data_IF_848646318262
#
_entry.id   IF_848646318262
#
_cell.length_a   1.000
_cell.length_b   1.000
_cell.length_c   1.000
_cell.angle_alpha   90.00
_cell.angle_beta   90.00
_cell.angle_gamma   90.00
#
_symmetry.space_group_name_H-M   'P 1'
#
loop_
_entity.id
_entity.type
_entity.pdbx_description
1 polymer ?
#
# COMPACT_ATOMS: atom_id res chain seq x y z
N UNK A 1 37.58 -9.23 -58.53
CA UNK A 1 36.48 -9.52 -57.58
C UNK A 1 36.78 -9.25 -56.05
N UNK A 2 36.93 -8.37 -55.69
CA UNK A 2 36.86 -7.73 -54.18
C UNK A 2 35.97 -7.92 -53.45
N UNK A 3 35.57 -8.21 -52.22
CA UNK A 3 34.06 -8.89 -52.12
C UNK A 3 33.98 -6.95 -51.11
N UNK A 4 33.35 -6.29 -51.19
CA UNK A 4 32.84 -4.89 -50.42
C UNK A 4 32.25 -5.96 -49.13
N UNK A 5 32.78 -5.42 -48.08
CA UNK A 5 32.36 -5.59 -46.37
C UNK A 5 32.06 -4.48 -46.02
N UNK A 6 30.88 -3.69 -46.42
CA UNK A 6 29.86 -2.54 -45.93
C UNK A 6 29.69 -3.17 -43.98
N UNK A 7 30.19 -2.34 -43.67
CA UNK A 7 29.92 -2.88 -41.65
C UNK A 7 28.80 -2.07 -41.82
N UNK A 8 27.47 -2.42 -41.15
CA UNK A 8 26.38 -2.23 -40.50
C UNK A 8 26.87 -0.98 -39.62
N UNK A 9 26.66 0.82 -39.92
CA UNK A 9 26.70 1.31 -38.79
C UNK A 9 25.92 1.01 -37.63
N UNK A 10 27.05 1.56 -36.70
CA UNK A 10 26.24 1.63 -35.11
C UNK A 10 25.19 2.56 -35.21
N UNK A 11 23.87 2.34 -34.58
CA UNK A 11 22.68 3.42 -34.41
C UNK A 11 22.83 4.29 -33.48
N UNK A 12 23.30 5.03 -33.63
CA UNK A 12 23.71 5.88 -32.12
C UNK A 12 22.57 5.70 -31.54
N UNK A 13 22.48 5.53 -29.82
CA UNK A 13 21.64 4.97 -28.87
C UNK A 13 20.72 6.50 -28.76
N UNK A 14 19.76 6.62 -29.24
CA UNK A 14 18.52 7.48 -29.67
C UNK A 14 18.64 8.01 -27.44
N UNK A 15 18.81 9.89 -27.84
CA UNK A 15 18.76 10.33 -26.91
C UNK A 15 17.79 10.08 -26.26
N UNK A 16 17.39 9.84 -24.50
CA UNK A 16 16.26 9.34 -24.06
C UNK A 16 15.26 10.68 -24.25
N UNK A 17 13.82 10.01 -24.72
CA UNK A 17 12.92 10.82 -25.05
C UNK A 17 12.89 11.26 -23.76
N UNK A 18 12.56 12.75 -23.56
CA UNK A 18 11.95 13.39 -22.09
C UNK A 18 11.26 13.00 -21.52
N UNK A 19 12.08 12.08 -20.05
CA UNK A 19 10.81 11.37 -19.51
C UNK A 19 9.58 12.07 -19.32
N UNK A 20 8.58 11.77 -19.19
CA UNK A 20 6.94 12.88 -19.43
C UNK A 20 6.92 12.54 -17.18
N UNK A 21 6.15 13.88 -17.51
CA UNK A 21 5.65 14.13 -15.83
C UNK A 21 4.88 13.34 -15.11
N UNK A 22 5.08 12.06 -14.57
CA UNK A 22 4.11 11.01 -14.82
C UNK A 22 4.22 10.49 -13.37
N UNK A 23 4.66 10.86 -11.99
CA UNK A 23 4.77 10.47 -10.78
C UNK A 23 3.70 11.79 -10.27
N UNK A 24 2.95 11.06 -9.63
CA UNK A 24 1.35 12.28 -8.84
C UNK A 24 0.53 12.70 -9.88
N UNK A 25 -0.29 12.97 -9.41
CA UNK A 25 -1.82 13.21 -9.91
C UNK A 25 -1.77 14.57 -11.10
N UNK A 26 -1.44 14.22 -12.60
CA UNK A 26 -1.41 15.67 -13.55
C UNK A 26 -2.61 15.91 -13.76
N UNK A 27 -3.14 17.33 -12.63
CA UNK A 27 -4.73 18.13 -13.07
C UNK A 27 -4.35 19.11 -13.92
N UNK A 28 -4.15 19.10 -15.09
CA UNK A 28 -3.97 20.21 -15.91
C UNK A 28 -2.64 20.41 -16.09
N UNK A 29 -2.57 21.05 -17.31
CA UNK A 29 -1.72 21.14 -18.23
C UNK A 29 -1.32 22.91 -18.05
N UNK A 30 -1.84 23.35 -16.53
CA UNK A 30 -1.69 24.44 -16.12
C UNK A 30 0.29 24.71 -16.65
N UNK A 31 0.15 26.12 -16.95
CA UNK A 31 1.88 26.28 -17.47
C UNK A 31 2.89 26.55 -16.38
N UNK A 32 1.93 26.65 -15.05
CA UNK A 32 2.86 26.95 -13.90
C UNK A 32 3.29 25.90 -13.37
N UNK A 33 4.89 25.31 -14.07
CA UNK A 33 5.70 24.00 -13.60
C UNK A 33 6.11 24.41 -11.78
N UNK A 34 4.58 23.25 -11.33
CA UNK A 34 4.92 23.57 -9.73
C UNK A 34 5.34 21.92 -9.83
N UNK A 35 6.72 22.20 -9.41
CA UNK A 35 7.86 20.97 -8.70
C UNK A 35 7.59 20.29 -7.72
N UNK A 36 7.60 19.08 -8.11
CA UNK A 36 6.86 17.82 -7.22
C UNK A 36 7.80 17.68 -5.90
N UNK A 37 6.97 17.36 -4.45
CA UNK A 37 8.20 16.69 -3.34
C UNK A 37 7.90 16.03 -3.74
N UNK A 38 8.78 14.87 -3.16
CA UNK A 38 9.07 13.59 -2.57
C UNK A 38 9.13 12.98 -1.02
N UNK A 39 9.32 12.35 -0.55
CA UNK A 39 9.56 11.77 1.15
C UNK A 39 10.05 10.94 1.10
N UNK A 40 10.95 10.31 1.49
CA UNK A 40 11.49 8.64 1.76
C UNK A 40 11.93 8.71 2.73
N UNK A 41 11.39 7.27 3.47
CA UNK A 41 11.09 6.96 5.07
C UNK A 41 11.81 5.84 5.16
N UNK A 42 13.13 5.67 5.78
CA UNK A 42 13.71 4.23 5.76
C UNK A 42 13.78 4.36 7.48
N UNK A 43 13.20 3.89 8.15
CA UNK A 43 13.37 3.93 9.73
C UNK A 43 14.64 2.48 10.14
N UNK A 44 14.51 1.78 9.50
CA UNK A 44 14.87 0.26 9.81
C UNK A 44 16.15 -0.35 8.50
N UNK A 45 16.66 0.50 8.15
CA UNK A 45 17.42 0.36 7.09
C UNK A 45 18.77 -0.74 7.59
N UNK A 46 18.83 -0.15 8.79
CA UNK A 46 20.50 -0.61 9.60
C UNK A 46 19.68 -2.03 9.89
N UNK A 47 18.41 -2.55 9.93
CA UNK A 47 17.92 -4.10 10.21
C UNK A 47 17.89 -4.76 9.19
N UNK A 48 17.46 -4.21 8.20
CA UNK A 48 16.46 -4.98 6.76
C UNK A 48 17.79 -4.75 5.78
N UNK A 49 18.76 -4.14 5.96
CA UNK A 49 19.96 -3.88 5.37
C UNK A 49 20.26 -4.02 3.51
N UNK A 50 18.73 -3.83 2.78
CA UNK A 50 18.22 -3.26 1.86
C UNK A 50 17.05 -2.48 2.01
N UNK A 51 17.32 -1.38 1.08
CA UNK A 51 15.84 -0.30 1.28
C UNK A 51 15.68 0.48 -0.75
N UNK A 52 14.94 0.35 -0.62
CA UNK A 52 14.56 0.98 -1.90
C UNK A 52 14.38 2.27 -1.89
N UNK A 53 14.57 2.71 -0.93
CA UNK A 53 14.77 4.50 -0.65
C UNK A 53 16.09 5.00 -1.64
N UNK A 54 16.75 4.41 -1.80
CA UNK A 54 18.34 5.07 -2.62
C UNK A 54 17.74 4.64 -4.25
N UNK A 55 17.46 3.75 -4.65
CA UNK A 55 17.21 3.48 -5.79
C UNK A 55 16.05 4.81 -6.51
N UNK A 56 15.17 4.67 -5.90
CA UNK A 56 13.50 5.21 -5.85
C UNK A 56 14.11 6.98 -5.50
N UNK A 57 15.06 7.24 -4.70
CA UNK A 57 15.50 8.60 -4.96
C UNK A 57 16.61 8.84 -6.38
N UNK A 58 17.08 8.19 -6.51
CA UNK A 58 17.77 8.13 -7.87
C UNK A 58 17.26 8.34 -8.90
N UNK A 59 16.03 7.21 -8.91
CA UNK A 59 15.08 7.50 -10.42
C UNK A 59 14.45 8.86 -9.91
N UNK A 60 13.69 9.61 -9.23
CA UNK A 60 13.09 10.79 -9.10
C UNK A 60 13.66 11.72 -9.01
N UNK A 61 15.12 12.07 -8.67
CA UNK A 61 16.15 13.16 -9.07
C UNK A 61 16.46 13.57 -10.35
N UNK A 62 16.51 11.86 -10.72
CA UNK A 62 16.55 12.22 -12.41
C UNK A 62 15.35 12.78 -13.30
N UNK A 63 13.80 12.68 -12.88
CA UNK A 63 12.97 13.60 -13.46
C UNK A 63 12.98 14.42 -13.37
N UNK A 64 12.52 15.26 -14.66
CA UNK A 64 12.31 17.11 -14.33
C UNK A 64 11.82 17.75 -13.04
N UNK A 65 10.57 16.58 -12.55
CA UNK A 65 9.40 17.45 -11.69
C UNK A 65 10.03 17.70 -10.59
N UNK A 66 11.07 16.56 -10.11
CA UNK A 66 11.78 15.98 -8.48
C UNK A 66 13.25 16.60 -8.97
N UNK A 67 13.38 17.30 -9.86
CA UNK A 67 15.25 17.56 -10.26
C UNK A 67 15.05 19.08 -9.18
N UNK A 68 16.45 18.85 -8.10
CA UNK A 68 16.97 19.72 -7.77
C UNK A 68 16.59 21.37 -8.07
N UNK A 69 16.77 22.34 -7.75
CA UNK A 69 16.55 23.41 -8.09
C UNK A 69 17.00 24.99 -7.62
N UNK A 70 16.61 25.94 -7.85
CA UNK A 70 17.39 27.36 -7.00
C UNK A 70 16.45 27.57 -6.07
N UNK A 71 15.29 26.56 -5.81
CA UNK A 71 14.23 26.54 -4.46
C UNK A 71 14.98 25.36 -3.70
N UNK A 72 16.06 24.43 -4.25
CA UNK A 72 16.89 23.52 -2.76
C UNK A 72 16.08 22.01 -3.38
N UNK A 73 16.22 21.27 -2.76
CA UNK A 73 15.75 19.97 -2.67
C UNK A 73 14.51 19.45 -2.50
N UNK A 74 14.44 18.52 -3.76
CA UNK A 74 12.98 17.93 -3.92
C UNK A 74 12.24 16.78 -3.23
N UNK A 75 13.39 15.62 -3.38
CA UNK A 75 13.27 14.48 -2.56
C UNK A 75 14.62 14.43 -1.47
N UNK A 76 13.22 14.24 -0.67
CA UNK A 76 13.86 14.26 0.85
C UNK A 76 13.98 13.23 1.28
N UNK A 77 15.02 12.19 2.03
CA UNK A 77 14.96 10.80 3.12
C UNK A 77 15.78 11.03 4.04
N UNK A 78 15.20 10.29 5.16
CA UNK A 78 15.10 9.97 6.73
C UNK A 78 15.29 9.19 6.81
N UNK A 79 16.39 8.49 7.79
CA UNK A 79 16.77 7.11 7.74
C UNK A 79 17.81 6.55 9.04
N UNK A 80 17.55 5.55 9.21
CA UNK A 80 18.66 5.39 10.29
C UNK A 80 19.33 4.21 9.60
N UNK A 81 20.68 4.23 9.48
CA UNK A 81 21.53 3.58 8.62
C UNK A 81 22.28 2.55 10.18
N UNK A 82 22.04 3.01 11.31
CA UNK A 82 22.52 2.47 12.55
C UNK A 82 21.40 2.15 13.11
N UNK A 83 21.42 1.28 13.77
CA UNK A 83 20.51 0.76 15.28
C UNK A 83 20.54 1.95 16.14
N UNK A 84 19.40 2.41 16.67
CA UNK A 84 18.97 4.01 17.30
C UNK A 84 19.64 3.47 19.29
N UNK A 85 19.83 4.63 19.81
CA UNK A 85 19.85 4.37 21.11
C UNK A 85 18.26 4.02 21.88
N UNK A 86 18.13 4.10 22.85
CA UNK A 86 16.38 4.21 23.89
C UNK A 86 16.76 5.67 23.67
N UNK A 87 15.56 6.70 23.48
CA UNK A 87 15.16 7.92 23.37
C UNK A 87 16.25 8.46 21.99
N UNK A 88 16.51 7.93 20.71
CA UNK A 88 17.04 7.99 19.78
C UNK A 88 16.74 7.69 18.51
N UNK A 89 16.99 8.04 17.61
CA UNK A 89 16.84 7.76 15.55
C UNK A 89 15.52 8.48 15.10
N UNK A 90 15.63 8.30 13.77
CA UNK A 90 14.69 8.97 13.15
C UNK A 90 13.99 8.02 11.65
N UNK A 91 12.84 8.10 11.17
CA UNK A 91 11.74 8.89 11.38
C UNK A 91 11.30 8.83 13.16
N UNK A 92 10.89 10.15 13.36
CA UNK A 92 9.99 10.22 14.69
C UNK A 92 8.54 10.35 13.93
N UNK A 93 7.73 10.11 15.06
CA UNK A 93 6.05 10.93 14.33
C UNK A 93 5.47 12.08 14.19
N UNK A 94 6.75 13.16 14.44
CA UNK A 94 6.35 14.18 13.83
C UNK A 94 6.89 14.05 12.43
N UNK A 95 7.99 13.25 11.88
CA UNK A 95 8.32 12.99 10.28
C UNK A 95 6.88 12.67 9.38
N UNK A 96 5.94 11.63 10.47
CA UNK A 96 4.87 11.38 9.73
C UNK A 96 3.77 12.32 9.53
N UNK A 97 3.83 13.64 10.07
CA UNK A 97 2.59 14.69 10.19
C UNK A 97 2.53 15.63 9.11
N UNK A 98 3.28 15.69 8.24
CA UNK A 98 3.55 16.72 7.20
C UNK A 98 3.61 16.27 6.07
N UNK A 99 2.67 14.88 5.48
CA UNK A 99 3.01 14.20 4.28
C UNK A 99 2.57 15.04 3.07
N UNK A 100 1.27 16.31 3.41
CA UNK A 100 0.81 16.78 2.65
C UNK A 100 0.99 17.79 1.70
N UNK A 101 2.57 17.95 2.08
CA UNK A 101 3.52 18.58 1.58
C UNK A 101 4.00 18.06 -0.05
N UNK A 102 3.87 16.59 -0.18
CA UNK A 102 4.51 15.66 -1.11
C UNK A 102 3.52 15.72 -1.39
N UNK A 103 3.91 15.30 -2.90
CA UNK A 103 3.23 14.43 -4.05
C UNK A 103 3.67 12.87 -3.89
N UNK A 104 5.07 12.24 -3.33
CA UNK A 104 5.53 11.11 -3.51
C UNK A 104 5.56 10.93 -2.19
N UNK A 105 5.16 9.84 -1.34
CA UNK A 105 5.58 9.36 0.18
C UNK A 105 5.81 7.51 0.11
N UNK A 106 7.40 7.69 0.59
CA UNK A 106 7.55 5.88 -0.13
C UNK A 106 8.08 5.80 1.91
N UNK A 107 7.02 4.87 2.55
CA UNK A 107 7.58 4.31 3.59
C UNK A 107 8.58 2.91 3.72
N UNK A 108 9.82 2.99 4.09
CA UNK A 108 10.03 1.04 4.49
C UNK A 108 10.49 0.96 5.65
N UNK A 109 9.82 0.49 6.24
CA UNK A 109 9.76 0.16 7.67
C UNK A 109 9.02 -0.96 8.01
N UNK A 110 8.96 -1.61 9.01
CA UNK A 110 8.14 -3.05 9.77
C UNK A 110 6.91 -2.41 9.85
N UNK A 111 5.69 -3.27 9.72
CA UNK A 111 4.38 -3.29 10.17
C UNK A 111 3.87 -4.75 10.49
N UNK A 112 2.76 -4.33 11.56
CA UNK A 112 2.09 -5.51 11.42
C UNK A 112 0.36 -5.12 12.49
N UNK A 113 -0.06 -5.67 12.44
CA UNK A 113 -1.24 -5.50 12.81
C UNK A 113 -1.38 -5.82 14.20
N UNK A 114 -2.15 -4.54 14.87
CA UNK A 114 -2.30 -4.53 16.36
C UNK A 114 -3.69 -4.50 16.75
N UNK A 115 -3.81 -4.97 18.03
CA UNK A 115 -5.32 -5.25 18.86
C UNK A 115 -4.49 -4.67 20.08
N UNK A 116 -6.08 -3.95 20.94
CA UNK A 116 -6.11 -3.76 22.27
C UNK A 116 -6.23 -5.57 23.14
N UNK A 117 -6.62 -6.41 22.26
CA UNK A 117 -6.98 -7.36 22.27
C UNK A 117 -6.22 -8.88 21.60
N UNK A 118 -4.84 -8.90 21.63
CA UNK A 118 -4.35 -10.09 20.50
C UNK A 118 -4.85 -11.22 20.07
N UNK A 119 -5.80 -11.80 21.41
CA UNK A 119 -6.59 -12.90 21.21
C UNK A 119 -7.82 -12.55 20.23
N UNK A 120 -8.91 -11.43 20.43
CA UNK A 120 -9.76 -10.94 19.46
C UNK A 120 -9.36 -10.77 18.47
N UNK A 121 -7.98 -10.38 17.84
CA UNK A 121 -7.69 -10.15 16.81
C UNK A 121 -7.16 -11.58 15.82
N UNK A 122 -6.88 -12.03 16.58
CA UNK A 122 -6.62 -13.47 16.01
C UNK A 122 -8.30 -14.38 16.23
N UNK A 123 -9.17 -14.11 16.79
CA UNK A 123 -10.25 -15.42 17.46
C UNK A 123 -11.27 -14.71 16.67
N UNK A 124 -12.21 -13.35 16.88
CA UNK A 124 -13.12 -13.19 16.65
C UNK A 124 -13.50 -12.17 15.20
N UNK A 125 -12.38 -11.75 14.71
CA UNK A 125 -12.28 -10.66 13.25
C UNK A 125 -11.56 -10.01 12.91
N UNK A 126 -11.02 -10.05 12.01
CA UNK A 126 -9.84 -9.26 11.73
C UNK A 126 -10.07 -7.38 11.64
N UNK A 127 -11.33 -6.92 11.43
CA UNK A 127 -12.17 -5.92 11.75
C UNK A 127 -11.79 -5.49 13.19
N UNK A 128 -11.14 -6.68 14.45
CA UNK A 128 -10.80 -5.96 15.25
C UNK A 128 -9.51 -5.41 15.16
N UNK A 129 -8.30 -5.75 14.30
CA UNK A 129 -7.40 -5.44 14.14
C UNK A 129 -6.72 -3.97 13.57
N UNK A 130 -6.14 -3.30 13.86
CA UNK A 130 -5.64 -2.19 13.29
C UNK A 130 -4.09 -2.30 12.82
N UNK A 131 -3.88 -1.44 11.25
CA UNK A 131 -2.43 -1.68 11.20
C UNK A 131 -1.85 -0.37 11.57
N UNK A 132 -0.45 -0.95 12.15
CA UNK A 132 0.04 0.30 12.33
C UNK A 132 1.86 0.21 11.84
N UNK A 133 2.04 1.09 11.76
CA UNK A 133 3.80 1.45 11.08
C UNK A 133 4.90 1.65 12.02
N UNK A 134 5.65 1.15 12.19
CA UNK A 134 6.73 1.32 12.76
C UNK A 134 7.68 2.28 12.46
N UNK A 135 8.19 3.29 13.25
CA UNK A 135 8.56 4.56 13.59
C UNK A 135 10.40 4.03 13.86
N UNK A 136 11.54 4.94 13.61
CA UNK A 136 12.92 4.66 13.92
C UNK A 136 12.99 5.14 14.94
N UNK A 137 11.88 5.62 15.48
CA UNK A 137 12.37 6.11 17.28
C UNK A 137 12.17 4.71 18.31
N UNK A 138 13.46 4.39 18.87
CA UNK A 138 13.71 3.52 20.14
C UNK A 138 12.92 3.76 21.37
N UNK A 139 12.08 3.24 22.24
CA UNK A 139 11.61 3.57 23.72
C UNK A 139 12.18 2.06 24.03
N UNK A 140 11.80 2.41 25.71
CA UNK A 140 11.78 1.57 26.64
C UNK A 140 10.57 0.19 26.82
N UNK A 141 9.50 1.15 26.35
CA UNK A 141 8.79 0.08 26.67
C UNK A 141 7.37 0.85 26.12
N UNK A 142 6.22 0.70 26.04
CA UNK A 142 4.83 1.46 25.57
C UNK A 142 4.28 2.68 26.27
N UNK A 143 4.59 2.43 27.75
CA UNK A 143 4.23 3.33 28.53
C UNK A 143 4.88 4.99 28.36
N UNK A 144 6.39 4.29 27.79
CA UNK A 144 7.41 5.63 27.51
C UNK A 144 6.98 6.26 26.03
N UNK A 145 6.50 5.46 25.24
CA UNK A 145 5.85 6.19 23.99
C UNK A 145 5.14 7.00 24.17
N UNK A 146 3.72 6.62 24.96
CA UNK A 146 2.43 7.38 25.23
C UNK A 146 3.11 7.81 25.55
N UNK A 147 3.69 8.11 26.76
CA UNK A 147 4.12 9.60 27.53
C UNK A 147 4.94 10.47 26.70
N UNK A 148 5.93 10.06 25.96
CA UNK A 148 6.74 11.18 25.25
C UNK A 148 6.11 11.56 24.40
N UNK A 149 4.54 10.95 23.74
CA UNK A 149 3.66 11.30 22.72
C UNK A 149 2.96 11.43 22.54
N UNK A 150 2.01 11.79 24.24
CA UNK A 150 0.66 11.46 24.77
C UNK A 150 -0.16 12.71 24.06
N UNK A 151 0.21 13.45 23.05
CA UNK A 151 -0.50 14.71 22.49
C UNK A 151 -1.10 14.11 21.09
N UNK A 152 -0.69 12.62 20.60
CA UNK A 152 -0.99 11.91 19.28
C UNK A 152 -1.71 11.02 19.64
N UNK A 153 -3.11 10.68 19.10
CA UNK A 153 -3.94 9.35 18.72
C UNK A 153 -3.06 8.07 18.52
N UNK A 154 -3.18 7.01 18.43
CA UNK A 154 -2.85 5.84 18.04
C UNK A 154 -1.21 5.56 18.27
N UNK A 155 -1.02 6.24 19.13
CA UNK A 155 0.48 6.04 19.62
C UNK A 155 0.67 4.36 20.49
N UNK A 156 1.43 3.58 19.93
CA UNK A 156 1.59 2.68 20.36
C UNK A 156 3.15 2.47 20.87
N UNK A 157 3.26 1.23 21.26
CA UNK A 157 5.38 0.76 20.42
C UNK A 157 5.09 -0.91 20.36
N UNK A 158 5.77 -1.62 19.31
CA UNK A 158 6.15 -3.17 18.78
C UNK A 158 7.61 -2.95 19.25
N UNK A 159 7.83 -4.44 18.78
CA UNK A 159 9.06 -5.40 18.74
C UNK A 159 9.22 -6.00 17.37
N UNK A 160 10.51 -5.88 16.67
CA UNK A 160 10.80 -6.25 15.50
C UNK A 160 10.46 -8.22 15.64
N UNK A 161 10.38 -8.29 14.92
CA UNK A 161 10.76 -10.31 14.72
C UNK A 161 11.86 -10.59 15.79
N UNK A 162 13.09 -10.02 15.31
CA UNK A 162 14.27 -10.58 15.81
C UNK A 162 14.17 -10.06 17.13
N UNK A 163 13.33 -9.16 17.98
CA UNK A 163 13.70 -9.30 19.38
C UNK A 163 14.38 -8.86 20.16
N UNK A 164 15.54 -8.73 19.87
CA UNK A 164 16.54 -8.42 20.43
C UNK A 164 16.88 -7.00 20.36
N UNK A 165 16.12 -6.11 19.53
CA UNK A 165 16.60 -4.43 19.50
C UNK A 165 15.61 -3.98 20.01
N UNK A 166 14.99 -4.12 21.02
CA UNK A 166 13.85 -3.42 22.09
C UNK A 166 12.81 -2.80 21.58
N UNK A 167 12.08 -1.84 21.89
CA UNK A 167 10.86 -1.75 21.33
C UNK A 167 11.05 0.02 20.65
N UNK A 168 10.09 -0.22 19.61
CA UNK A 168 9.78 0.91 18.75
C UNK A 168 8.61 1.90 18.82
N UNK A 169 8.65 3.24 18.83
CA UNK A 169 7.18 3.49 18.41
C UNK A 169 6.45 2.89 17.62
N UNK A 170 4.95 2.91 17.20
CA UNK A 170 4.50 2.67 16.36
C UNK A 170 3.64 3.64 16.00
N UNK A 171 2.57 4.16 15.02
CA UNK A 171 1.49 4.67 14.62
C UNK A 171 0.59 3.84 14.15
N UNK A 172 -0.01 3.58 14.78
CA UNK A 172 -1.55 2.86 14.65
C UNK A 172 -2.37 3.87 13.28
N UNK A 173 -3.37 3.08 12.94
CA UNK A 173 -4.30 3.99 12.03
C UNK A 173 -5.05 5.13 12.51
N UNK A 174 -5.21 5.29 13.56
CA UNK A 174 -5.96 6.64 14.46
C UNK A 174 -4.85 7.26 14.37
N UNK A 175 -3.44 7.53 14.48
CA UNK A 175 -2.38 8.29 14.35
C UNK A 175 -2.81 9.38 12.70
N UNK A 176 -3.05 8.43 11.56
CA UNK A 176 -2.73 8.82 10.79
C UNK A 176 -4.63 9.38 9.81
N UNK A 177 -5.55 8.92 10.91
CA UNK A 177 -6.56 9.39 11.04
C UNK A 177 -6.80 10.93 11.76
N UNK A 178 -6.19 11.06 12.71
CA UNK A 178 -6.27 12.37 13.28
C UNK A 178 -5.29 12.97 12.37
N UNK A 179 -4.48 12.70 12.31
CA UNK A 179 -3.46 13.39 11.19
C UNK A 179 -3.87 13.96 9.74
N UNK A 180 -4.81 13.58 9.06
CA UNK A 180 -5.34 13.29 7.82
C UNK A 180 -6.55 13.47 7.76
N UNK A 181 -7.65 12.85 8.13
CA UNK A 181 -8.73 12.19 7.95
C UNK A 181 -9.59 13.97 8.21
N UNK A 182 -10.83 14.35 6.74
CA UNK A 182 -11.53 15.09 6.87
C UNK A 182 -11.78 15.58 8.14
N UNK A 183 -11.61 16.42 9.02
CA UNK A 183 -13.03 16.74 9.80
C UNK A 183 -13.66 17.91 9.19
N UNK A 184 -12.95 18.41 8.03
CA UNK A 184 -13.59 19.76 7.11
C UNK A 184 -13.57 19.73 5.87
N UNK A 185 -14.09 18.74 5.07
CA UNK A 185 -13.90 18.84 3.88
C UNK A 185 -12.64 19.17 2.60
N UNK A 186 -11.48 18.82 3.28
CA UNK A 186 -10.34 18.37 2.78
C UNK A 186 -9.37 17.02 3.98
N UNK A 187 -9.73 16.11 2.84
CA UNK A 187 -9.44 14.82 3.06
C UNK A 187 -7.79 14.71 2.73
N UNK A 188 -6.94 14.46 3.85
CA UNK A 188 -5.76 13.51 3.01
C UNK A 188 -4.84 13.70 2.48
N UNK A 189 -4.15 13.11 1.95
CA UNK A 189 -2.88 13.12 1.02
C UNK A 189 -3.16 13.39 -0.51
N UNK A 190 -4.35 14.17 -0.76
CA UNK A 190 -4.93 14.56 -1.92
C UNK A 190 -3.84 14.59 -3.22
N UNK A 191 -4.10 13.81 -4.21
CA UNK A 191 -3.13 13.52 -4.82
C UNK A 191 -1.86 13.24 -4.82
N UNK A 192 -1.63 12.55 -3.59
CA UNK A 192 -0.26 11.71 -3.27
C UNK A 192 0.15 10.34 -3.61
N UNK A 193 0.94 10.15 -3.99
CA UNK A 193 1.32 8.51 -4.25
C UNK A 193 1.63 7.87 -2.69
N UNK A 194 1.24 6.95 -2.29
CA UNK A 194 2.20 6.63 -0.79
C UNK A 194 2.24 4.98 -1.07
N UNK A 195 3.23 5.07 -1.05
CA UNK A 195 4.09 3.52 -0.92
C UNK A 195 4.34 3.06 0.44
N UNK A 196 3.70 1.97 1.21
CA UNK A 196 4.24 1.18 2.19
C UNK A 196 5.01 0.12 1.99
N UNK A 197 6.06 -0.09 2.26
CA UNK A 197 6.59 -1.16 2.29
C UNK A 197 6.53 -2.35 3.66
N UNK A 198 5.54 -1.56 4.43
CA UNK A 198 5.44 -2.20 5.90
C UNK A 198 4.58 -3.32 5.45
N UNK A 199 4.84 -4.73 5.72
CA UNK A 199 4.15 -5.50 6.27
C UNK A 199 2.93 -5.63 6.69
N UNK A 200 1.84 -6.31 6.50
CA UNK A 200 0.38 -6.17 6.96
C UNK A 200 -0.13 -4.64 6.91
N UNK A 201 0.47 -3.69 6.22
CA UNK A 201 0.06 -1.95 6.02
C UNK A 201 -1.06 -2.20 4.82
N UNK A 202 -1.47 -2.93 4.51
CA UNK A 202 -2.74 -3.28 3.52
C UNK A 202 -3.95 -4.05 3.87
N UNK A 203 -3.78 -4.85 5.03
CA UNK A 203 -4.23 -6.55 5.71
C UNK A 203 -5.61 -6.26 5.68
N UNK A 204 -6.36 -5.10 6.84
CA UNK A 204 -7.61 -4.99 6.65
C UNK A 204 -7.69 -3.73 6.14
N UNK A 205 -7.54 -3.44 5.28
CA UNK A 205 -7.44 -1.54 4.58
C UNK A 205 -8.03 -0.54 5.27
N UNK A 206 -7.75 -0.42 6.49
CA UNK A 206 -8.04 0.37 7.64
C UNK A 206 -6.40 1.85 7.52
N UNK A 207 -5.60 1.65 7.28
CA UNK A 207 -4.38 2.10 7.06
C UNK A 207 -4.76 2.61 6.03
N UNK A 208 -4.82 2.09 4.92
CA UNK A 208 -5.05 2.84 3.66
C UNK A 208 -6.50 3.65 3.20
N UNK A 209 -7.28 3.53 4.06
CA UNK A 209 -8.32 4.26 4.10
C UNK A 209 -8.20 6.06 5.33
N UNK A 210 -7.37 5.55 6.49
CA UNK A 210 -6.78 7.15 6.93
C UNK A 210 -5.96 7.48 6.14
N UNK A 211 -5.30 7.01 4.93
CA UNK A 211 -4.52 7.87 4.11
C UNK A 211 -4.94 8.55 3.31
N UNK A 212 -6.33 7.76 2.57
CA UNK A 212 -7.15 8.30 1.47
C UNK A 212 -7.15 9.84 1.56
N UNK A 213 -6.81 9.99 0.07
CA UNK A 213 -7.33 11.43 -0.04
C UNK A 213 -8.29 11.73 -1.41
N UNK A 214 -8.71 12.52 -1.98
CA UNK A 214 -9.70 12.21 -2.79
C UNK A 214 -9.07 12.21 -4.63
N UNK A 215 -8.03 12.10 -4.32
CA UNK A 215 -6.93 12.05 -5.40
C UNK A 215 -5.80 10.86 -5.59
N UNK A 216 -6.24 10.33 -3.98
CA UNK A 216 -4.49 9.72 -3.73
C UNK A 216 -3.95 8.34 -3.97
N UNK A 217 -3.45 7.78 -4.11
CA UNK A 217 -2.83 6.42 -4.45
C UNK A 217 -2.06 5.52 -3.51
N UNK A 218 -2.52 4.60 -2.76
CA UNK A 218 -1.86 3.80 -1.95
C UNK A 218 -1.79 2.47 -1.92
N UNK A 219 0.13 1.84 -2.02
CA UNK A 219 0.39 0.84 -2.12
C UNK A 219 0.41 0.57 -0.57
N UNK A 220 0.10 -1.21 -0.66
CA UNK A 220 1.15 -1.78 0.91
C UNK A 220 0.85 -2.95 0.66
N UNK A 221 1.20 -3.87 1.66
CA UNK A 221 0.95 -5.12 1.74
C UNK A 221 0.22 -5.72 2.67
N UNK A 222 -0.63 -7.01 2.57
CA UNK A 222 -1.77 -7.51 2.75
C UNK A 222 -1.54 -8.51 3.97
N UNK A 223 -0.06 -9.14 3.63
CA UNK A 223 0.63 -10.14 4.51
C UNK A 223 2.14 -9.45 4.80
N UNK A 224 2.66 -10.66 5.58
CA UNK A 224 4.05 -10.52 5.30
C UNK A 224 4.99 -10.43 4.15
N UNK A 225 5.37 -9.83 3.97
CA UNK A 225 6.52 -9.56 2.70
C UNK A 225 7.78 -9.76 2.68
N UNK A 226 8.56 -10.55 1.82
CA UNK A 226 9.80 -10.81 1.93
C UNK A 226 10.75 -9.45 1.75
N UNK A 227 11.15 -9.17 2.41
CA UNK A 227 12.16 -7.89 1.92
C UNK A 227 12.50 -7.75 0.83
N UNK A 228 13.27 -8.85 0.76
CA UNK A 228 14.14 -8.60 -0.81
C UNK A 228 13.01 -8.38 -2.06
N UNK A 229 12.00 -9.57 -2.20
CA UNK A 229 10.91 -9.18 -3.02
C UNK A 229 10.43 -7.94 -3.07
N UNK A 230 10.20 -7.26 -1.70
CA UNK A 230 9.35 -6.12 -1.54
C UNK A 230 10.11 -4.73 -2.09
N UNK A 231 11.72 -4.88 -1.80
CA UNK A 231 11.91 -4.10 -2.43
C UNK A 231 12.61 -3.94 -4.03
N UNK A 232 12.47 -4.85 -4.34
CA UNK A 232 12.24 -5.42 -5.78
C UNK A 232 11.17 -4.83 -6.77
N UNK A 233 10.14 -5.28 -5.93
CA UNK A 233 8.65 -4.87 -6.73
C UNK A 233 8.14 -3.51 -6.62
N UNK A 234 8.76 -2.28 -4.99
CA UNK A 234 8.95 -1.01 -5.15
C UNK A 234 9.64 -0.37 -6.27
N UNK A 235 10.46 -1.12 -6.11
CA UNK A 235 11.43 -0.36 -7.28
C UNK A 235 11.52 -0.02 -8.62
N UNK A 236 10.27 -1.51 -9.03
CA UNK A 236 10.07 -1.77 -10.60
C UNK A 236 8.85 -1.26 -10.96
N UNK A 237 7.95 -1.09 -9.77
CA UNK A 237 6.82 -0.19 -9.84
C UNK A 237 7.14 1.53 -9.96
N UNK A 238 8.20 1.66 -9.08
CA UNK A 238 8.66 3.25 -9.31
C UNK A 238 9.53 3.47 -10.59
N UNK A 239 10.10 2.34 -11.19
CA UNK A 239 10.84 2.56 -12.53
C UNK A 239 9.85 2.64 -14.15
N UNK A 240 8.71 1.67 -13.79
CA UNK A 240 7.53 1.65 -14.65
C UNK A 240 6.89 2.99 -14.65
N UNK A 241 6.46 3.69 -13.63
CA UNK A 241 6.22 5.16 -13.40
C UNK A 241 7.40 5.91 -14.05
N UNK A 242 8.35 6.22 -13.58
CA UNK A 242 9.27 7.11 -13.89
C UNK A 242 10.12 6.92 -14.83
N UNK A 243 10.46 6.04 -15.57
CA UNK A 243 11.26 5.69 -16.68
C UNK A 243 10.25 4.73 -18.10
N UNK A 244 9.09 4.47 -17.57
CA UNK A 244 8.44 3.60 -19.06
C UNK A 244 7.28 4.70 -19.18
N UNK A 245 7.27 5.90 -17.85
CA UNK A 245 5.84 6.70 -18.34
C UNK A 245 4.53 6.38 -18.08
N UNK A 246 4.41 5.12 -17.13
CA UNK A 246 3.08 4.60 -16.84
C UNK A 246 2.84 5.34 -15.67
N UNK A 247 1.23 5.30 -16.08
CA UNK A 247 0.40 5.83 -14.79
C UNK A 247 0.49 4.71 -13.64
N UNK A 248 0.12 5.38 -12.48
CA UNK A 248 0.05 4.01 -11.45
C UNK A 248 -0.71 3.15 -11.51
N UNK A 249 -1.89 3.23 -12.30
CA UNK A 249 -2.80 1.97 -12.12
C UNK A 249 -2.56 1.01 -13.14
N UNK A 250 -1.81 1.58 -14.29
CA UNK A 250 -0.83 0.64 -15.53
C UNK A 250 0.22 0.32 -14.98
N UNK A 251 0.93 0.75 -14.45
CA UNK A 251 2.45 0.55 -13.48
C UNK A 251 2.36 -1.00 -12.74
N UNK A 252 1.15 -0.65 -12.10
CA UNK A 252 0.85 -1.94 -11.05
C UNK A 252 0.05 -3.02 -11.97
N UNK A 253 -0.55 -2.88 -13.04
CA UNK A 253 -1.08 -4.25 -13.59
C UNK A 253 -0.32 -4.68 -14.15
N UNK A 254 0.93 -3.80 -14.95
CA UNK A 254 1.86 -4.36 -15.73
C UNK A 254 3.09 -5.11 -15.04
N UNK A 255 3.11 -4.47 -13.16
CA UNK A 255 4.23 -5.16 -12.10
C UNK A 255 3.48 -6.73 -12.21
N UNK A 256 1.64 -6.84 -11.81
CA UNK A 256 1.05 -8.05 -11.64
C UNK A 256 1.34 -8.92 -12.79
N UNK A 257 1.30 -8.58 -13.79
CA UNK A 257 1.61 -9.07 -15.61
C UNK A 257 2.57 -10.14 -15.47
N UNK A 258 3.79 -9.14 -15.08
CA UNK A 258 5.31 -9.13 -15.44
C UNK A 258 5.87 -10.73 -14.15
N UNK A 259 4.98 -10.72 -13.26
CA UNK A 259 5.36 -11.30 -11.99
C UNK A 259 4.38 -12.22 -11.76
N UNK A 260 3.48 -13.14 -12.24
CA UNK A 260 3.08 -13.55 -11.87
C UNK A 260 3.16 -15.01 -11.65
N UNK A 261 4.45 -15.40 -11.67
CA UNK A 261 5.32 -16.25 -10.79
C UNK A 261 6.12 -16.23 -9.23
N UNK A 262 5.77 -14.20 -9.12
CA UNK A 262 6.59 -14.16 -7.83
C UNK A 262 5.92 -14.19 -6.69
N UNK A 263 5.51 -15.30 -5.74
CA UNK A 263 4.35 -15.49 -4.79
C UNK A 263 4.58 -14.54 -3.59
N UNK A 264 5.53 -13.53 -3.87
CA UNK A 264 5.58 -12.90 -2.49
C UNK A 264 4.99 -11.24 -3.50
N UNK A 265 4.80 -11.23 -4.60
CA UNK A 265 4.24 -10.01 -5.21
C UNK A 265 2.61 -9.92 -4.85
N UNK A 266 1.92 -10.99 -5.00
CA UNK A 266 0.66 -11.35 -5.13
C UNK A 266 0.17 -10.74 -3.75
N UNK A 267 0.59 -10.39 -2.83
CA UNK A 267 0.53 -9.37 -1.48
C UNK A 267 0.31 -8.17 -1.78
N UNK A 268 1.05 -7.39 -2.54
CA UNK A 268 1.17 -6.04 -3.19
C UNK A 268 0.02 -5.62 -3.92
N UNK A 269 -1.21 -4.85 -2.27
CA UNK A 269 -1.84 -4.48 -2.97
C UNK A 269 -1.95 -2.87 -3.04
N UNK A 270 -2.79 -2.67 -4.27
CA UNK A 270 -2.98 -0.98 -4.69
C UNK A 270 -4.63 -0.62 -3.92
N UNK A 271 -4.50 0.76 -4.17
CA UNK A 271 -6.05 1.24 -3.79
C UNK A 271 -5.53 3.02 -4.28
N UNK A 272 -6.47 2.58 -5.14
CA UNK A 272 -6.51 4.54 -5.99
C UNK A 272 -7.90 5.27 -5.75
N UNK A 273 -7.60 6.12 -6.03
CA UNK A 273 -9.20 7.09 -6.05
C UNK A 273 -9.83 6.94 -7.50
N UNK A 274 -11.66 6.70 -7.32
CA UNK A 274 -12.60 6.84 -8.47
C UNK A 274 -12.63 5.50 -8.63
N UNK A 275 -12.28 4.38 -7.72
CA UNK A 275 -12.64 3.33 -8.45
C UNK A 275 -14.10 3.09 -8.42
N UNK A 276 -14.72 2.19 -9.48
CA UNK A 276 -15.91 1.58 -9.33
C UNK A 276 -15.91 0.90 -7.98
N UNK A 277 -17.49 0.45 -7.84
CA UNK A 277 -17.55 -0.49 -6.75
C UNK A 277 -16.34 -1.80 -7.03
N UNK A 278 -15.69 -2.44 -6.35
CA UNK A 278 -15.43 -3.37 -6.49
C UNK A 278 -15.58 -4.75 -5.58
N UNK A 279 -15.57 -5.76 -6.30
CA UNK A 279 -16.36 -6.71 -5.27
C UNK A 279 -14.53 -7.56 -5.46
N UNK A 280 -13.98 -7.46 -4.16
CA UNK A 280 -12.65 -8.27 -4.22
C UNK A 280 -12.76 -9.95 -3.10
N UNK A 281 -13.53 -9.80 -2.36
CA UNK A 281 -14.07 -11.28 -1.67
C UNK A 281 -15.05 -11.62 -1.57
N UNK A 282 -14.78 -12.70 -1.33
CA UNK A 282 -16.24 -13.62 -1.19
C UNK A 282 -15.87 -14.62 -0.46
N UNK A 283 -15.20 -14.63 0.78
CA UNK A 283 -14.56 -15.54 1.42
C UNK A 283 -14.93 -15.88 2.61
N UNK A 284 -15.31 -17.50 2.67
CA UNK A 284 -15.22 -18.07 4.16
C UNK A 284 -16.58 -18.61 4.67
N UNK A 285 -17.01 -19.98 4.04
CA UNK A 285 -17.70 -20.45 4.80
C UNK A 285 -17.26 -20.61 6.57
N UNK A 286 -17.96 -20.04 7.49
CA UNK A 286 -17.55 -20.48 8.68
C UNK A 286 -18.18 -21.47 9.53
N UNK A 287 -17.70 -22.61 10.14
CA UNK A 287 -18.64 -23.16 10.55
C UNK A 287 -18.67 -22.86 12.40
N UNK A 288 -19.95 -22.59 12.64
CA UNK A 288 -20.26 -22.08 13.51
C UNK A 288 -20.27 -22.48 15.18
N UNK A 289 -19.86 -23.86 14.93
CA UNK A 289 -19.41 -24.95 15.75
C UNK A 289 -17.87 -24.77 16.41
N UNK A 290 -16.70 -24.64 15.36
CA UNK A 290 -15.38 -24.67 15.73
C UNK A 290 -14.64 -23.32 15.39
N UNK A 291 -15.57 -22.03 14.92
CA UNK A 291 -14.94 -20.86 14.88
C UNK A 291 -14.09 -20.56 13.84
N UNK A 292 -13.25 -22.21 12.92
CA UNK A 292 -12.25 -21.94 12.22
C UNK A 292 -12.40 -22.08 10.42
N UNK A 293 -11.72 -20.74 10.13
CA UNK A 293 -12.03 -20.21 8.56
C UNK A 293 -11.57 -21.98 8.08
N UNK A 294 -13.34 -21.99 7.60
CA UNK A 294 -12.80 -23.87 6.66
C UNK A 294 -13.06 -23.05 5.29
N UNK A 295 -12.01 -22.49 4.12
CA UNK A 295 -12.31 -22.43 2.71
C UNK A 295 -13.05 -23.54 2.39
N UNK A 296 -14.17 -22.95 1.50
CA UNK A 296 -15.13 -23.50 1.19
C UNK A 296 -14.66 -24.50 0.16
N UNK A 297 -15.03 -25.69 -0.11
CA UNK A 297 -14.25 -26.47 -0.91
C UNK A 297 -15.25 -26.27 -2.00
N UNK A 298 -14.18 -25.68 -3.47
CA UNK A 298 -15.22 -25.11 -5.00
C UNK A 298 -15.66 -23.79 -5.11
N UNK A 299 -15.53 -22.74 -4.05
CA UNK A 299 -16.02 -21.29 -4.30
C UNK A 299 -15.09 -20.75 -5.12
N UNK A 300 -15.33 -21.30 -6.69
CA UNK A 300 -14.66 -20.92 -8.13
C UNK A 300 -16.00 -19.41 -8.39
N UNK A 301 -15.34 -18.30 -8.46
CA UNK A 301 -15.76 -16.94 -8.80
C UNK A 301 -15.98 -17.87 -10.67
N UNK A 302 -17.32 -16.98 -11.05
CA UNK A 302 -17.33 -17.59 -12.71
C UNK A 302 -17.21 -17.17 -13.25
N UNK A 303 -16.02 -17.09 -14.07
CA UNK A 303 -15.03 -16.84 -14.68
C UNK A 303 -15.86 -15.70 -15.53
N UNK A 304 -15.34 -14.48 -15.11
CA UNK A 304 -15.80 -13.17 -16.19
C UNK A 304 -14.10 -13.78 -17.04
N UNK A 305 -14.64 -13.02 -18.79
CA UNK A 305 -13.50 -13.24 -19.42
C UNK A 305 -11.96 -12.34 -18.61
N UNK A 306 -11.55 -12.91 -17.81
CA UNK A 306 -10.35 -12.10 -17.53
C UNK A 306 -9.50 -12.78 -16.56
N UNK A 307 -8.63 -13.65 -15.62
CA UNK A 307 -7.98 -13.85 -14.92
C UNK A 307 -8.51 -13.63 -13.13
N UNK A 308 -8.37 -14.63 -12.41
CA UNK A 308 -8.15 -14.95 -11.29
C UNK A 308 -9.36 -14.17 -10.37
N UNK A 309 -10.05 -15.38 -9.10
CA UNK A 309 -10.72 -14.70 -8.61
C UNK A 309 -9.92 -13.45 -7.61
N UNK A 310 -10.68 -12.54 -7.70
CA UNK A 310 -10.57 -11.33 -6.24
C UNK A 310 -10.44 -9.97 -6.57
N UNK A 311 -10.64 -9.42 -7.51
CA UNK A 311 -11.08 -8.06 -7.85
C UNK A 311 -11.65 -7.67 -9.45
N UNK A 312 -12.99 -7.52 -8.87
CA UNK A 312 -14.18 -7.33 -9.82
C UNK A 312 -14.57 -5.90 -9.57
N UNK A 313 -14.57 -5.05 -10.88
CA UNK A 313 -14.79 -3.81 -10.91
C UNK A 313 -16.11 -4.26 -11.08
N UNK A 314 -17.57 -3.23 -10.38
CA UNK A 314 -18.96 -3.49 -10.33
C UNK A 314 -19.69 -2.24 -11.25
N UNK A 315 -19.85 -2.47 -12.16
CA UNK A 315 -20.77 -1.34 -12.42
C UNK A 315 -22.57 -1.61 -12.43
N UNK A 316 -23.54 -0.58 -12.93
CA UNK A 316 -24.86 -0.77 -12.12
C UNK A 316 -25.49 -1.87 -13.12
N UNK A 317 -26.37 -2.95 -12.05
CA UNK A 317 -26.95 -3.98 -13.22
C UNK A 317 -25.73 -5.44 -13.18
N UNK A 318 -24.43 -5.03 -12.72
CA UNK A 318 -23.79 -6.72 -12.55
C UNK A 318 -24.22 -7.67 -11.79
N UNK A 319 -24.26 -8.47 -11.71
CA UNK A 319 -24.35 -9.70 -11.48
C UNK A 319 -23.26 -10.64 -11.54
N UNK A 320 -22.67 -10.88 -10.37
CA UNK A 320 -21.40 -11.72 -10.13
C UNK A 320 -22.12 -12.91 -9.66
N UNK A 321 -22.43 -14.17 -10.30
CA UNK A 321 -22.25 -15.70 -10.08
C UNK A 321 -21.30 -16.26 -9.18
N UNK A 322 -21.49 -16.80 -7.99
CA UNK A 322 -20.39 -17.59 -6.79
C UNK A 322 -21.07 -19.08 -6.68
N UNK A 323 -20.23 -20.27 -7.66
CA UNK A 323 -21.02 -21.64 -6.74
C UNK A 323 -20.81 -21.88 -6.12
N UNK A 324 -20.75 -22.38 -5.04
CA UNK A 324 -20.26 -23.30 -3.47
C UNK A 324 -21.04 -24.32 -3.76
N UNK A 325 -20.43 -25.42 -3.13
CA UNK A 325 -21.13 -26.73 -2.83
C UNK A 325 -21.32 -26.62 -1.65
N UNK A 326 -22.51 -26.90 -0.53
CA UNK A 326 -22.43 -27.09 0.75
C UNK A 326 -22.34 -28.47 0.89
N UNK A 327 -21.38 -28.97 1.69
CA UNK A 327 -21.05 -30.87 1.54
C UNK A 327 -22.05 -31.51 2.33
N UNK A 328 -22.36 -33.00 2.07
CA UNK A 328 -22.70 -33.75 2.63
C UNK A 328 -22.22 -33.23 4.11
N UNK A 329 -23.08 -33.25 5.59
CA UNK A 329 -22.18 -32.81 6.71
C UNK A 329 -22.34 -32.08 7.31
N UNK A 330 -22.19 -30.74 6.40
CA UNK A 330 -22.30 -29.32 6.92
C UNK A 330 -23.24 -29.03 7.65
N UNK A 331 -23.21 -27.97 8.59
CA UNK A 331 -24.07 -27.08 9.27
C UNK A 331 -25.22 -26.88 8.76
N UNK A 332 -26.26 -26.52 9.09
CA UNK A 332 -28.02 -26.05 8.37
C UNK A 332 -27.87 -24.40 7.93
N UNK A 333 -26.87 -23.91 8.83
CA UNK A 333 -26.24 -22.43 8.61
C UNK A 333 -25.30 -22.55 8.59
N UNK A 334 -25.22 -21.39 7.05
CA UNK A 334 -23.73 -20.88 6.12
C UNK A 334 -23.68 -19.61 6.58
N UNK A 335 -22.68 -18.90 7.25
CA UNK A 335 -22.30 -17.63 7.02
C UNK A 335 -21.33 -17.47 5.67
N UNK A 336 -21.79 -16.19 4.83
CA UNK A 336 -20.26 -15.73 4.25
C UNK A 336 -20.56 -14.05 4.49
N UNK A 337 -19.21 -13.87 3.77
CA UNK A 337 -18.69 -12.58 3.83
C UNK A 337 -18.41 -12.07 2.64
N UNK A 338 -18.96 -10.84 2.65
CA UNK A 338 -18.77 -10.20 0.68
C UNK A 338 -18.14 -8.60 1.63
N UNK A 339 -16.84 -8.43 0.67
CA UNK A 339 -15.80 -7.60 0.89
C UNK A 339 -16.37 -6.79 -0.36
N UNK A 340 -16.93 -5.62 -0.06
CA UNK A 340 -17.24 -4.19 -1.18
C UNK A 340 -16.20 -3.01 -1.12
N UNK A 341 -15.61 -2.97 -1.60
CA UNK A 341 -14.02 -1.64 -1.75
C UNK A 341 -14.90 -0.78 -2.87
N UNK A 342 -14.29 0.83 -2.14
CA UNK A 342 -14.63 1.84 -3.33
C UNK A 342 -15.90 2.13 -3.31
N UNK A 343 -16.65 2.03 -2.22
CA UNK A 343 -17.85 3.18 -1.90
C UNK A 343 -17.32 4.45 -1.43
N UNK A 344 -17.63 5.13 -2.10
CA UNK A 344 -16.95 7.12 -1.59
C UNK A 344 -18.37 7.41 -0.44
N UNK A 345 -17.72 7.65 0.27
CA UNK A 345 -18.51 8.31 1.75
C UNK A 345 -19.32 9.48 1.15
N UNK A 346 -20.75 9.91 1.38
CA UNK A 346 -21.86 10.77 0.61
C UNK A 346 -22.54 10.53 -0.34
N UNK A 347 -22.35 9.24 -0.81
CA UNK A 347 -23.06 8.88 -2.45
C UNK A 347 -24.47 7.92 -0.58
N UNK A 348 -25.06 8.40 0.10
CA UNK A 348 -26.33 7.79 0.49
C UNK A 348 -27.30 7.62 -0.26
N UNK A 349 -27.65 6.36 -0.30
CA UNK A 349 -28.94 5.97 -1.27
C UNK A 349 -28.87 5.18 -3.02
N UNK A 350 -27.58 4.68 -3.09
CA UNK A 350 -27.59 4.15 -4.75
C UNK A 350 -27.07 2.50 -4.79
N UNK A 351 -26.54 2.01 -3.75
CA UNK A 351 -26.19 0.45 -3.92
C UNK A 351 -27.05 -0.33 -3.20
N UNK A 352 -27.42 -1.07 -3.89
CA UNK A 352 -28.52 -2.43 -3.44
C UNK A 352 -27.77 -3.54 -3.67
N UNK A 353 -26.95 -4.14 -3.00
CA UNK A 353 -26.56 -5.78 -2.86
C UNK A 353 -27.96 -6.92 -2.94
N UNK A 354 -28.38 -7.39 -4.32
CA UNK A 354 -28.79 -8.83 -3.78
C UNK A 354 -28.16 -9.96 -3.95
N UNK A 355 -28.27 -10.71 -3.19
CA UNK A 355 -27.72 -11.98 -2.37
C UNK A 355 -28.95 -12.84 -2.91
N UNK A 356 -28.88 -13.48 -4.18
CA UNK A 356 -29.79 -14.94 -4.53
C UNK A 356 -29.05 -15.76 -3.88
N UNK A 357 -29.82 -16.61 -3.51
CA UNK A 357 -29.32 -18.66 -3.31
C UNK A 357 -30.04 -18.98 -4.31
N UNK A 358 -29.75 -20.18 -4.92
CA UNK A 358 -30.21 -20.86 -5.35
C UNK A 358 -30.11 -22.30 -5.48
N UNK A 359 -31.12 -23.29 -5.02
CA UNK A 359 -31.71 -24.72 -4.36
C UNK A 359 -31.17 -25.54 -5.46
#
# INVERSE_FOLDING_TARGET
MTPDTDAPAASSPTAPRFLGDVVGHDTARDNDQKKKKALILSPFLFELGSDPGGAVESMLVGTRDYRPDSGGQRVFRIRNDQQPAVGSGRPTPEDFLGWTAYDFVLVHTHGAEYADNPTLCQALDPYFCVSGVMTGRRVTGCLQAKTIYSVYEGITCGRTSSGAQGSFVVLQTEFFHEAYGSVFGSSGLDKAIVIMSACHSSANGSLAAALAGSNSEFFGWSNVADNGLAVAGITRLVELMVLDGLRTPEAYQKLHNENGDIAGLATLEYRGHGNGLHIREITTLKNPISGSPSPAPGLTSGAGPQGAPGDVELTGGDVIPFVGQAGDNEPDELFFFVDIDGVESGKEGEFELSIELDD
#
